data_IF_377604145286
#
_entry.id   IF_377604145286
#
_cell.length_a   1.000
_cell.length_b   1.000
_cell.length_c   1.000
_cell.angle_alpha   90.00
_cell.angle_beta   90.00
_cell.angle_gamma   90.00
#
_symmetry.space_group_name_H-M   'P 1'
#
loop_
_entity.id
_entity.type
_entity.pdbx_description
1 polymer ?
#
# COMPACT_ATOMS: atom_id res chain seq x y z
N UNK A 1 51.44 -44.50 39.62
CA UNK A 1 51.15 -44.90 38.41
C UNK A 1 49.89 -45.17 37.83
N UNK A 2 49.12 -44.44 36.61
CA UNK A 2 47.79 -44.02 36.94
C UNK A 2 46.48 -45.55 36.90
N UNK A 3 45.31 -44.97 37.27
CA UNK A 3 44.60 -45.77 37.61
C UNK A 3 43.15 -45.24 36.93
N UNK A 4 42.54 -45.91 35.24
CA UNK A 4 41.88 -45.25 34.23
C UNK A 4 40.93 -44.88 34.95
N UNK A 5 39.64 -44.38 34.29
CA UNK A 5 38.48 -42.99 34.92
C UNK A 5 37.43 -43.57 34.56
N UNK A 6 37.17 -44.96 35.30
CA UNK A 6 35.94 -45.90 34.42
C UNK A 6 35.52 -46.47 36.06
N UNK A 7 35.47 -46.01 37.33
CA UNK A 7 34.56 -46.37 38.07
C UNK A 7 33.94 -45.00 38.99
N UNK A 8 33.18 -44.23 38.54
CA UNK A 8 31.96 -43.77 39.22
C UNK A 8 30.48 -43.98 38.59
N UNK A 9 30.17 -44.48 39.12
CA UNK A 9 28.64 -45.04 38.77
C UNK A 9 27.85 -43.74 38.43
N UNK A 10 26.48 -43.63 37.95
CA UNK A 10 26.19 -42.08 37.68
C UNK A 10 25.47 -41.44 38.50
N UNK A 11 26.18 -39.80 38.51
CA UNK A 11 25.98 -39.25 39.29
C UNK A 11 24.38 -39.00 40.14
N UNK A 12 23.98 -38.62 41.38
CA UNK A 12 22.34 -39.06 41.27
C UNK A 12 22.06 -37.30 40.85
N UNK A 13 22.82 -36.50 40.69
CA UNK A 13 22.11 -35.26 39.91
C UNK A 13 21.55 -34.92 38.41
N UNK A 14 22.56 -36.02 38.02
CA UNK A 14 22.63 -36.49 36.22
C UNK A 14 21.07 -37.11 36.30
N UNK A 15 21.11 -38.16 37.05
CA UNK A 15 19.63 -38.97 36.97
C UNK A 15 18.43 -37.78 36.72
N UNK A 16 18.66 -37.22 37.87
CA UNK A 16 17.72 -36.28 38.22
C UNK A 16 17.31 -35.40 37.42
N UNK A 17 18.09 -34.77 36.81
CA UNK A 17 17.83 -33.72 35.23
C UNK A 17 17.73 -34.75 34.21
N UNK A 18 17.87 -35.71 33.55
CA UNK A 18 16.93 -36.30 32.80
C UNK A 18 16.55 -36.56 33.45
N UNK A 19 15.46 -37.07 34.64
CA UNK A 19 14.33 -36.68 34.49
C UNK A 19 13.24 -35.84 34.26
N UNK A 20 13.68 -34.38 35.26
CA UNK A 20 13.44 -33.97 34.92
C UNK A 20 12.97 -33.49 33.23
N UNK A 21 14.30 -33.33 32.58
CA UNK A 21 13.87 -33.23 31.06
C UNK A 21 13.36 -33.84 30.10
N UNK A 22 13.04 -34.98 30.68
CA UNK A 22 12.20 -36.43 30.02
C UNK A 22 10.79 -35.27 30.92
N UNK A 23 10.50 -35.43 31.54
CA UNK A 23 8.75 -35.03 32.07
C UNK A 23 8.18 -33.75 31.30
N UNK A 24 9.54 -32.71 31.12
CA UNK A 24 9.37 -31.32 30.26
C UNK A 24 9.41 -31.85 28.77
N UNK A 25 9.97 -32.72 28.17
CA UNK A 25 9.75 -33.40 27.12
C UNK A 25 8.43 -33.79 26.29
N UNK A 26 7.73 -34.26 27.67
CA UNK A 26 6.33 -35.09 27.62
C UNK A 26 5.35 -34.36 27.99
N UNK A 27 5.55 -33.33 28.50
CA UNK A 27 4.60 -32.16 28.94
C UNK A 27 4.46 -31.25 27.32
N UNK A 28 5.63 -30.71 26.71
CA UNK A 28 5.66 -30.60 25.89
C UNK A 28 4.74 -30.96 24.78
N UNK A 29 5.43 -31.97 24.68
CA UNK A 29 4.67 -33.70 23.17
C UNK A 29 2.88 -33.19 23.81
N UNK A 30 2.50 -33.31 24.89
CA UNK A 30 0.93 -33.42 25.52
C UNK A 30 0.80 -32.24 25.10
N UNK A 31 1.15 -30.71 25.13
CA UNK A 31 0.86 -29.26 24.32
C UNK A 31 0.76 -29.74 23.33
N UNK A 32 1.34 -29.62 22.59
CA UNK A 32 1.49 -29.83 20.89
C UNK A 32 0.53 -30.24 20.52
N UNK A 33 0.21 -32.01 21.02
CA UNK A 33 -0.82 -32.45 20.65
C UNK A 33 -2.29 -32.38 21.23
N UNK A 34 -2.26 -31.50 22.14
CA UNK A 34 -3.65 -30.66 22.61
C UNK A 34 -4.24 -29.74 21.61
N UNK A 35 -3.20 -29.19 21.46
CA UNK A 35 -3.00 -28.23 20.48
C UNK A 35 -3.55 -28.08 19.15
N UNK A 36 -2.79 -29.24 18.19
CA UNK A 36 -3.24 -29.75 17.03
C UNK A 36 -4.49 -30.03 17.00
N UNK A 37 -5.04 -31.14 18.43
CA UNK A 37 -6.68 -31.41 18.45
C UNK A 37 -7.40 -30.34 18.70
N UNK A 38 -7.49 -29.58 18.96
CA UNK A 38 -7.75 -27.96 19.11
C UNK A 38 -8.08 -27.56 17.81
N UNK A 39 -6.96 -27.42 16.91
CA UNK A 39 -6.87 -26.99 16.10
C UNK A 39 -8.01 -27.53 14.48
N UNK A 40 -7.58 -28.98 14.66
CA UNK A 40 -8.20 -29.57 13.87
C UNK A 40 -10.27 -29.49 14.54
N UNK A 41 -10.55 -29.67 15.91
CA UNK A 41 -11.54 -29.46 16.53
C UNK A 41 -12.05 -28.04 15.77
N UNK A 42 -11.83 -26.67 15.68
CA UNK A 42 -12.00 -25.41 14.61
C UNK A 42 -11.99 -25.64 13.46
N UNK A 43 -11.11 -26.43 12.75
CA UNK A 43 -11.45 -26.35 11.85
C UNK A 43 -12.33 -27.28 10.54
N UNK A 44 -13.12 -28.48 11.86
CA UNK A 44 -14.10 -28.98 11.48
C UNK A 44 -15.46 -27.72 12.05
N UNK A 45 -15.77 -27.24 12.48
CA UNK A 45 -16.80 -26.31 12.86
C UNK A 45 -16.91 -25.31 11.90
N UNK A 46 -15.59 -24.50 11.76
CA UNK A 46 -15.13 -23.62 10.31
C UNK A 46 -16.16 -24.30 9.09
N UNK A 47 -15.74 -25.55 8.60
CA UNK A 47 -16.12 -26.55 7.52
C UNK A 47 -17.29 -26.83 7.42
N UNK A 48 -18.05 -27.17 8.65
CA UNK A 48 -19.27 -27.23 8.88
C UNK A 48 -20.39 -25.95 8.91
N UNK A 49 -19.93 -24.96 9.16
CA UNK A 49 -20.24 -23.55 8.76
C UNK A 49 -20.81 -23.39 7.85
N UNK A 50 -19.37 -23.52 6.89
CA UNK A 50 -19.65 -22.76 5.35
C UNK A 50 -20.75 -24.02 4.55
N UNK A 51 -20.32 -25.45 4.99
CA UNK A 51 -21.07 -26.06 4.28
C UNK A 51 -22.86 -25.99 4.29
N UNK A 52 -23.25 -25.39 5.82
CA UNK A 52 -24.23 -24.94 5.97
C UNK A 52 -24.75 -24.16 4.91
N UNK A 53 -23.70 -22.75 5.22
CA UNK A 53 -24.12 -22.14 4.39
C UNK A 53 -24.35 -22.16 2.95
N UNK A 54 -23.37 -22.94 2.46
CA UNK A 54 -23.23 -23.68 0.96
C UNK A 54 -24.89 -24.57 0.73
N UNK A 55 -25.05 -25.39 1.45
CA UNK A 55 -26.68 -25.97 1.54
C UNK A 55 -27.72 -24.68 1.58
N UNK A 56 -27.88 -23.95 2.33
CA UNK A 56 -28.80 -22.75 2.46
C UNK A 56 -28.82 -21.69 1.04
N UNK A 57 -27.41 -21.43 0.54
CA UNK A 57 -27.85 -21.17 -0.80
C UNK A 57 -28.09 -21.52 -1.59
N UNK A 58 -27.96 -23.40 -2.03
CA UNK A 58 -28.68 -23.87 -2.78
C UNK A 58 -30.21 -24.08 -2.81
N UNK A 59 -30.55 -24.07 -1.49
CA UNK A 59 -32.17 -24.31 -1.09
C UNK A 59 -33.24 -22.62 -1.32
N UNK A 60 -32.11 -21.82 -1.16
CA UNK A 60 -32.45 -20.18 -1.42
C UNK A 60 -32.56 -20.30 -3.21
N UNK A 61 -31.52 -21.00 -4.08
CA UNK A 61 -31.58 -20.97 -5.40
C UNK A 61 -32.99 -22.12 -5.74
N UNK A 62 -32.31 -23.05 -5.32
CA UNK A 62 -33.98 -23.90 -5.70
C UNK A 62 -35.63 -23.20 -5.45
N UNK A 63 -35.64 -22.45 -4.16
CA UNK A 63 -36.81 -21.69 -3.57
C UNK A 63 -36.98 -20.12 -5.00
N UNK A 64 -35.81 -20.10 -5.59
CA UNK A 64 -36.09 -19.11 -6.52
C UNK A 64 -36.60 -20.00 -8.28
N UNK A 65 -36.62 -20.81 -7.90
CA UNK A 65 -36.62 -21.99 -9.35
C UNK A 65 -38.45 -22.47 -9.07
N UNK A 66 -38.97 -22.60 -8.11
CA UNK A 66 -40.51 -23.08 -7.97
C UNK A 66 -41.04 -21.62 -7.79
N UNK A 67 -40.50 -20.55 -7.79
CA UNK A 67 -41.78 -19.62 -7.29
C UNK A 67 -42.05 -19.53 -9.77
N UNK A 68 -41.48 -20.33 -10.40
CA UNK A 68 -41.78 -20.17 -11.56
C UNK A 68 -42.65 -21.59 -12.14
N UNK A 69 -43.89 -21.14 -11.58
CA UNK A 69 -44.90 -22.29 -12.42
C UNK A 69 -45.17 -21.49 -13.62
N UNK A 70 -45.23 -22.00 -14.53
CA UNK A 70 -45.57 -21.50 -15.92
C UNK A 70 -46.86 -20.73 -15.85
N UNK A 71 -47.43 -19.83 -15.53
CA UNK A 71 -48.27 -19.00 -15.76
C UNK A 71 -48.16 -19.05 -17.19
N UNK A 72 -49.52 -19.17 -17.76
CA UNK A 72 -49.20 -18.75 -19.43
C UNK A 72 -49.28 -17.24 -19.73
N UNK A 73 -48.25 -17.00 -19.95
CA UNK A 73 -47.55 -15.34 -20.39
C UNK A 73 -48.67 -15.05 -21.25
N UNK A 74 -49.26 -14.04 -20.70
CA UNK A 74 -49.95 -13.10 -21.65
C UNK A 74 -49.04 -13.13 -22.97
N UNK A 75 -48.96 -13.52 -24.00
CA UNK A 75 -48.51 -12.92 -25.15
C UNK A 75 -47.73 -11.41 -24.46
N UNK A 76 -46.52 -11.06 -24.61
CA UNK A 76 -46.08 -9.38 -24.51
C UNK A 76 -46.92 -8.64 -25.37
N UNK A 77 -48.18 -8.43 -25.84
CA UNK A 77 -48.70 -7.09 -26.66
C UNK A 77 -47.65 -6.42 -26.95
N UNK A 78 -47.24 -6.43 -27.83
CA UNK A 78 -46.43 -5.32 -28.30
C UNK A 78 -46.74 -4.28 -27.77
N UNK A 79 -45.36 -3.75 -26.75
CA UNK A 79 -45.89 -2.31 -25.69
C UNK A 79 -46.49 -1.38 -27.50
N UNK A 80 -47.77 -0.73 -27.37
CA UNK A 80 -47.91 0.21 -28.47
C UNK A 80 -47.18 1.15 -28.54
N UNK A 81 -46.39 1.47 -29.73
CA UNK A 81 -45.57 2.77 -29.92
C UNK A 81 -46.40 3.59 -28.66
N UNK A 82 -46.20 3.77 -27.32
CA UNK A 82 -46.09 4.67 -26.68
C UNK A 82 -45.74 6.41 -27.58
N UNK A 83 -46.66 6.77 -27.64
CA UNK A 83 -46.73 7.80 -28.67
C UNK A 83 -45.58 9.20 -27.55
N UNK A 84 -44.41 9.13 -27.89
CA UNK A 84 -43.43 9.66 -26.99
C UNK A 84 -44.23 11.06 -27.06
N UNK A 85 -44.58 11.76 -25.98
CA UNK A 85 -44.37 12.69 -25.85
C UNK A 85 -43.06 13.90 -26.12
N UNK A 86 -43.18 15.04 -27.07
CA UNK A 86 -42.19 16.28 -27.22
C UNK A 86 -41.43 15.78 -26.49
N UNK A 87 -41.53 16.09 -25.30
CA UNK A 87 -41.30 16.36 -24.10
C UNK A 87 -40.05 15.05 -23.52
N UNK A 88 -40.75 13.80 -23.46
CA UNK A 88 -39.91 12.74 -23.12
C UNK A 88 -38.77 12.44 -23.82
N UNK A 89 -39.32 13.07 -25.54
CA UNK A 89 -38.18 13.14 -26.65
C UNK A 89 -36.67 13.86 -26.47
N UNK A 90 -37.43 15.08 -25.83
CA UNK A 90 -36.49 16.37 -25.62
C UNK A 90 -35.64 16.15 -24.37
N UNK A 91 -36.09 15.16 -23.81
CA UNK A 91 -34.71 14.45 -22.09
C UNK A 91 -34.89 13.77 -22.54
N UNK A 92 -35.04 12.37 -23.39
CA UNK A 92 -33.72 11.55 -23.91
C UNK A 92 -32.98 12.03 -24.68
N UNK A 93 -33.25 13.18 -25.82
CA UNK A 93 -32.13 13.98 -26.12
C UNK A 93 -31.03 14.78 -25.29
N UNK A 94 -31.58 15.60 -24.44
CA UNK A 94 -30.60 15.85 -24.05
C UNK A 94 -29.86 15.07 -23.16
N UNK A 95 -29.70 13.69 -22.69
CA UNK A 95 -29.19 12.80 -21.36
C UNK A 95 -28.54 12.34 -22.29
N UNK A 96 -28.60 12.21 -23.93
CA UNK A 96 -27.63 11.33 -24.57
C UNK A 96 -26.53 12.63 -24.96
N UNK A 97 -26.71 13.58 -25.39
CA UNK A 97 -26.24 14.52 -25.50
C UNK A 97 -25.07 15.24 -24.27
N UNK A 98 -25.55 15.05 -23.20
CA UNK A 98 -24.99 14.98 -22.20
C UNK A 98 -24.20 13.85 -21.52
N UNK A 99 -24.78 12.68 -22.46
CA UNK A 99 -23.64 11.17 -22.34
C UNK A 99 -22.18 11.25 -22.97
N UNK A 100 -22.67 11.92 -24.35
CA UNK A 100 -21.91 11.94 -25.61
C UNK A 100 -20.89 13.00 -25.54
N UNK A 101 -20.82 14.48 -24.77
CA UNK A 101 -20.56 15.61 -24.31
C UNK A 101 -19.54 14.58 -23.07
N UNK A 102 -19.93 14.13 -22.32
CA UNK A 102 -18.83 13.24 -21.71
C UNK A 102 -18.27 12.28 -21.72
N UNK A 103 -18.65 11.84 -22.87
CA UNK A 103 -18.14 10.82 -23.51
C UNK A 103 -16.52 10.74 -24.16
N UNK A 104 -17.29 11.59 -25.09
CA UNK A 104 -15.77 11.94 -25.84
C UNK A 104 -15.62 13.22 -25.59
N UNK A 105 -15.30 13.73 -24.27
CA UNK A 105 -14.55 14.85 -24.06
C UNK A 105 -13.38 14.46 -24.21
N UNK A 106 -12.46 15.85 -24.30
CA UNK A 106 -11.09 15.93 -25.17
C UNK A 106 -9.71 15.50 -23.17
N UNK A 107 -10.45 15.51 -22.40
CA UNK A 107 -9.65 14.52 -21.31
C UNK A 107 -9.52 12.84 -21.70
N UNK A 108 -10.86 13.06 -22.39
CA UNK A 108 -11.22 10.93 -22.53
C UNK A 108 -10.43 10.75 -23.76
N UNK A 109 -9.77 11.69 -24.99
CA UNK A 109 -9.12 11.18 -25.92
C UNK A 109 -8.20 10.54 -25.64
N UNK A 110 -7.80 9.66 -26.65
CA UNK A 110 -6.48 8.92 -26.61
C UNK A 110 -5.15 9.61 -26.95
N UNK A 111 -4.12 9.70 -25.90
CA UNK A 111 -2.59 10.74 -25.34
C UNK A 111 -3.09 11.85 -25.03
N UNK A 112 -4.20 11.84 -24.57
CA UNK A 112 -4.60 13.07 -23.45
C UNK A 112 -3.76 12.57 -22.52
N UNK A 113 -2.47 14.13 -22.09
CA UNK A 113 -1.42 14.16 -20.77
C UNK A 113 -2.08 14.58 -19.96
N UNK A 114 -2.61 14.39 -19.08
CA UNK A 114 -2.94 14.81 -17.79
C UNK A 114 -2.06 16.32 -17.32
N UNK A 115 -2.94 17.46 -16.35
CA UNK A 115 -2.35 18.78 -15.72
C UNK A 115 -0.89 18.12 -15.37
N UNK A 116 0.05 19.24 -15.71
CA UNK A 116 1.23 19.36 -15.16
C UNK A 116 1.33 19.05 -13.58
N UNK A 117 2.10 18.48 -12.41
CA UNK A 117 1.87 18.87 -11.29
C UNK A 117 3.23 20.24 -11.23
N UNK A 118 1.83 20.92 -10.56
CA UNK A 118 2.38 22.85 -10.05
C UNK A 118 3.23 22.30 -9.02
N UNK A 119 3.83 23.91 -8.43
CA UNK A 119 4.66 23.55 -7.19
C UNK A 119 3.38 23.60 -6.00
N UNK A 120 4.26 22.97 -5.25
CA UNK A 120 3.27 23.41 -3.67
C UNK A 120 3.87 23.97 -2.61
N UNK A 121 2.99 25.09 -2.13
CA UNK A 121 3.71 26.09 -0.93
C UNK A 121 4.75 25.54 -0.36
N UNK A 122 5.91 26.11 0.28
CA UNK A 122 7.11 25.85 0.82
C UNK A 122 6.91 25.53 2.29
N UNK A 123 5.78 25.96 2.56
CA UNK A 123 5.19 25.88 4.33
C UNK A 123 5.08 24.14 4.23
N UNK A 124 4.53 23.64 3.51
CA UNK A 124 4.07 21.80 3.43
C UNK A 124 5.57 20.80 3.66
N UNK A 125 6.27 21.24 3.08
CA UNK A 125 7.44 20.32 2.83
C UNK A 125 8.50 20.32 4.48
N UNK A 126 8.71 22.04 4.85
CA UNK A 126 9.20 22.29 6.07
C UNK A 126 8.33 21.49 7.29
N UNK A 127 6.61 21.65 7.13
CA UNK A 127 5.93 21.08 8.08
C UNK A 127 6.49 19.34 8.11
N UNK A 128 6.49 18.57 6.92
CA UNK A 128 6.65 17.39 7.19
C UNK A 128 7.89 17.18 7.94
N UNK A 129 8.62 17.64 7.34
CA UNK A 129 10.35 17.33 7.75
C UNK A 129 10.46 17.92 9.63
N UNK A 130 9.55 18.83 9.98
CA UNK A 130 9.56 19.16 11.27
C UNK A 130 8.65 18.31 12.41
N UNK A 131 7.61 17.48 11.49
CA UNK A 131 6.43 16.74 12.07
C UNK A 131 6.87 15.35 12.46
N UNK A 132 8.22 14.99 11.26
CA UNK A 132 8.12 13.44 11.25
C UNK A 132 9.72 13.58 12.41
N UNK A 133 10.59 14.78 11.90
CA UNK A 133 12.04 14.58 13.51
C UNK A 133 12.88 13.70 13.32
N UNK A 134 12.45 13.27 14.21
CA UNK A 134 13.82 11.83 14.03
C UNK A 134 13.58 10.39 13.94
N UNK A 135 12.07 10.33 13.79
CA UNK A 135 11.61 8.87 13.70
C UNK A 135 11.20 8.74 15.00
N UNK A 136 11.56 9.09 16.07
CA UNK A 136 11.02 8.32 17.48
C UNK A 136 9.79 7.80 18.07
N UNK A 137 8.91 8.61 16.97
CA UNK A 137 7.46 8.75 17.56
C UNK A 137 6.92 7.61 17.06
N UNK A 138 6.22 6.65 17.55
CA UNK A 138 5.62 5.52 16.85
C UNK A 138 4.02 5.84 15.96
N UNK A 139 3.71 7.03 15.60
CA UNK A 139 3.15 7.75 14.14
C UNK A 139 4.00 7.60 13.20
N UNK A 140 5.06 7.62 13.51
CA UNK A 140 5.83 7.25 11.62
C UNK A 140 6.42 5.96 11.57
N UNK A 141 6.06 4.50 12.28
CA UNK A 141 6.26 3.55 11.74
C UNK A 141 6.36 3.44 10.39
N UNK A 142 5.82 3.03 10.33
CA UNK A 142 5.38 3.00 8.73
C UNK A 142 6.52 3.76 7.12
N UNK A 143 6.86 4.71 7.59
CA UNK A 143 7.53 5.70 6.51
C UNK A 143 9.30 5.40 7.30
N UNK A 144 9.45 4.85 7.84
CA UNK A 144 10.97 4.47 8.63
C UNK A 144 11.14 3.62 7.25
N UNK A 145 10.92 2.70 6.78
CA UNK A 145 10.81 1.43 5.75
C UNK A 145 11.32 2.60 4.53
N UNK A 146 10.57 3.51 4.10
CA UNK A 146 10.91 4.82 3.19
C UNK A 146 12.02 5.16 3.43
N UNK A 147 11.86 5.65 4.40
CA UNK A 147 13.63 6.49 4.87
C UNK A 147 14.48 5.70 4.39
N UNK A 148 14.96 4.38 4.69
CA UNK A 148 16.12 3.63 4.62
C UNK A 148 15.87 2.97 3.67
N UNK A 149 14.77 3.15 2.28
CA UNK A 149 15.26 3.12 1.16
C UNK A 149 15.91 4.60 0.20
N UNK A 150 15.52 5.40 1.10
CA UNK A 150 15.84 6.57 0.37
C UNK A 150 17.13 6.76 0.55
N UNK A 151 18.19 5.94 1.40
CA UNK A 151 19.39 6.09 1.41
C UNK A 151 20.50 5.89 0.45
N UNK A 152 19.36 4.95 -0.31
CA UNK A 152 20.14 4.33 -2.01
C UNK A 152 20.85 6.11 -2.91
N UNK A 153 19.53 6.93 -2.98
CA UNK A 153 19.70 7.76 -3.23
C UNK A 153 20.18 9.15 -2.92
N UNK A 154 20.94 9.01 -1.74
CA UNK A 154 21.39 9.87 -0.72
C UNK A 154 22.54 10.67 -1.28
N UNK A 155 24.11 9.98 -2.67
CA UNK A 155 24.46 10.28 -3.39
C UNK A 155 23.97 11.27 -4.24
N UNK A 156 22.94 11.14 -4.71
CA UNK A 156 22.71 11.80 -6.18
C UNK A 156 21.91 13.14 -5.23
N UNK A 157 21.31 13.08 -4.44
CA UNK A 157 20.46 14.55 -3.33
C UNK A 157 21.90 14.82 -3.37
N UNK A 158 23.19 14.65 -2.86
CA UNK A 158 24.26 15.45 -2.58
C UNK A 158 24.97 16.13 -3.56
N UNK A 159 24.94 15.28 -4.23
CA UNK A 159 25.72 15.79 -6.03
C UNK A 159 24.46 16.95 -6.17
N UNK A 160 23.43 16.95 -6.57
CA UNK A 160 22.38 17.74 -6.65
C UNK A 160 22.26 19.02 -6.13
N UNK A 161 22.65 18.79 -4.41
CA UNK A 161 23.01 20.17 -3.74
C UNK A 161 24.40 20.53 -3.74
N UNK A 162 25.39 19.90 -4.14
CA UNK A 162 26.29 20.44 -4.02
C UNK A 162 26.93 21.60 -5.18
N UNK A 163 26.57 20.61 -6.42
CA UNK A 163 26.61 21.61 -7.94
C UNK A 163 26.05 23.02 -7.93
N UNK A 164 24.47 23.20 -6.73
CA UNK A 164 23.77 24.32 -6.66
C UNK A 164 24.48 25.58 -5.67
N UNK A 165 25.45 24.68 -5.60
CA UNK A 165 26.25 26.17 -3.80
C UNK A 165 25.84 27.32 -4.34
N UNK A 166 25.55 28.44 -3.41
CA UNK A 166 25.56 30.07 -3.72
C UNK A 166 26.95 30.13 -3.59
N UNK A 167 27.16 31.14 -5.17
CA UNK A 167 28.46 31.83 -5.22
C UNK A 167 28.40 32.96 -4.73
N UNK A 168 29.64 33.06 -4.77
CA UNK A 168 30.17 34.11 -3.10
C UNK A 168 29.64 35.59 -3.52
N UNK A 169 28.87 35.52 -4.58
CA UNK A 169 28.66 37.27 -4.96
C UNK A 169 26.40 37.42 -4.55
N UNK A 170 26.48 36.37 -4.27
CA UNK A 170 25.35 36.03 -4.24
C UNK A 170 24.95 35.68 -2.56
N UNK A 171 23.70 36.72 -2.13
CA UNK A 171 23.21 36.76 -0.79
C UNK A 171 22.23 35.42 -0.39
N UNK A 172 21.42 34.63 -1.42
CA UNK A 172 20.65 34.37 -1.01
C UNK A 172 20.12 33.67 -2.67
N UNK A 173 20.38 31.82 -2.62
CA UNK A 173 19.65 31.20 -3.79
C UNK A 173 18.50 30.44 -3.38
N UNK A 174 17.04 30.79 -4.33
CA UNK A 174 16.07 30.51 -4.44
C UNK A 174 16.25 28.82 -4.95
N UNK A 175 16.08 27.54 -4.85
CA UNK A 175 16.28 26.51 -5.67
C UNK A 175 15.08 25.97 -5.61
N UNK A 176 14.67 25.68 -6.80
CA UNK A 176 13.35 24.17 -7.02
C UNK A 176 13.79 23.24 -6.30
N UNK A 177 13.05 22.31 -5.67
CA UNK A 177 13.05 21.39 -4.52
C UNK A 177 11.82 20.25 -4.68
N UNK A 178 12.46 19.41 -5.46
CA UNK A 178 11.70 18.13 -5.72
C UNK A 178 11.99 16.87 -4.30
N UNK A 179 10.84 16.43 -3.78
CA UNK A 179 10.91 16.00 -2.01
C UNK A 179 10.02 14.89 -2.46
N UNK A 180 9.94 13.95 -1.42
CA UNK A 180 9.52 13.17 -1.24
C UNK A 180 8.09 13.21 -0.69
N UNK A 181 7.03 12.93 -0.40
CA UNK A 181 5.65 12.56 -0.16
C UNK A 181 5.58 13.06 1.55
N UNK A 182 6.41 11.65 2.24
CA UNK A 182 6.89 11.56 3.58
C UNK A 182 8.17 12.27 4.15
N UNK A 183 9.00 13.02 3.16
CA UNK A 183 9.93 14.24 3.73
C UNK A 183 11.27 13.41 3.74
N UNK A 184 10.98 12.02 3.27
CA UNK A 184 12.31 10.89 3.39
C UNK A 184 13.70 11.54 2.41
N UNK A 185 13.07 12.00 1.52
CA UNK A 185 14.69 12.78 0.67
C UNK A 185 14.22 13.89 -0.39
N UNK A 186 15.02 14.69 -0.39
CA UNK A 186 14.80 16.00 -1.35
C UNK A 186 15.85 16.48 -2.01
N UNK A 187 15.59 16.70 -3.61
CA UNK A 187 16.47 16.73 -4.36
C UNK A 187 16.24 18.26 -4.68
N UNK A 188 17.48 18.79 -5.16
CA UNK A 188 17.85 20.11 -5.96
C UNK A 188 17.09 19.68 -7.21
N UNK A 189 16.21 20.25 -8.00
CA UNK A 189 15.51 19.94 -9.59
C UNK A 189 16.39 21.13 -10.33
N UNK A 190 17.09 21.54 -10.18
CA UNK A 190 17.21 22.61 -11.23
C UNK A 190 19.16 21.97 -11.60
N UNK A 191 19.61 22.70 -12.81
CA UNK A 191 20.93 22.35 -13.42
C UNK A 191 21.37 23.81 -13.70
N UNK A 192 22.36 24.23 -12.90
CA UNK A 192 23.12 26.09 -13.05
C UNK A 192 23.93 26.24 -14.46
N UNK A 193 22.38 26.45 -14.93
CA UNK A 193 23.32 27.23 -16.42
C UNK A 193 23.53 28.80 -16.59
N UNK A 194 25.21 28.42 -16.65
CA UNK A 194 26.13 29.89 -16.05
C UNK A 194 26.51 30.60 -17.80
N UNK A 195 26.15 31.78 -18.04
CA UNK A 195 26.98 32.50 -19.27
C UNK A 195 28.49 32.69 -18.76
N UNK A 196 29.42 31.98 -19.56
CA UNK A 196 30.64 31.62 -19.66
C UNK A 196 31.11 32.86 -19.75
N UNK A 197 31.39 34.25 -20.99
CA UNK A 197 31.98 35.37 -20.51
C UNK A 197 31.53 36.30 -19.10
N UNK A 198 29.90 35.95 -18.79
CA UNK A 198 29.62 36.53 -17.64
C UNK A 198 30.74 36.07 -15.97
N UNK A 199 30.52 34.40 -16.20
CA UNK A 199 30.50 33.80 -15.12
C UNK A 199 32.51 33.77 -14.75
N UNK A 200 33.28 33.76 -15.96
CA UNK A 200 34.49 34.12 -15.73
C UNK A 200 34.97 35.65 -15.42
N UNK A 201 34.52 36.88 -15.83
CA UNK A 201 34.39 37.97 -15.49
C UNK A 201 33.45 38.21 -13.60
N UNK A 202 32.56 37.59 -13.33
CA UNK A 202 32.72 37.44 -11.68
C UNK A 202 33.44 36.65 -10.91
N UNK A 203 33.98 36.02 -11.24
CA UNK A 203 35.41 34.90 -10.52
C UNK A 203 36.65 36.20 -10.99
N UNK A 204 36.95 36.22 -11.83
CA UNK A 204 38.23 37.70 -11.82
C UNK A 204 37.88 38.93 -11.11
N UNK A 205 36.04 39.01 -10.91
CA UNK A 205 36.26 40.22 -9.70
C UNK A 205 36.63 40.19 -8.25
N UNK A 206 36.50 38.68 -8.17
CA UNK A 206 36.86 38.09 -6.70
C UNK A 206 38.42 37.82 -6.34
#
# INVERSE_FOLDING_TARGET
MAIPPYILGPNPWASMMVQQQAHAQIAAAQAHAQAHAQAHAQAQVVAQAQAAHAHAQMQAVHQLQQAQQPVPVPMPLPKQPEVLTEEKLQEKAQKWQQLQSKRFSEKRKFGFVDAQKEDMPPEHIRKIIRDHGDMSSRKYRHDKRVYLGALKYMPHAVMKLLENMPMPWEQIRDVKALYHITGAITFVNEIPWVIEPVYIAQWGTM
#
